data_IF_052757787454
#
_entry.id   IF_052757787454
#
_cell.length_a   1.000
_cell.length_b   1.000
_cell.length_c   1.000
_cell.angle_alpha   90.00
_cell.angle_beta   90.00
_cell.angle_gamma   90.00
#
_symmetry.space_group_name_H-M   'P 1'
#
loop_
_entity.id
_entity.type
_entity.pdbx_description
1 polymer ?
#
# COMPACT_ATOMS: atom_id res chain seq x y z
N UNK A 1 5.91 -7.72 -18.13
CA UNK A 1 5.90 -8.34 -17.02
C UNK A 1 4.41 -7.35 -16.95
N UNK A 2 3.19 -8.78 -17.19
CA UNK A 2 2.41 -8.29 -16.78
C UNK A 2 1.96 -7.80 -15.52
N UNK A 3 1.44 -6.48 -15.42
CA UNK A 3 1.13 -6.03 -14.02
C UNK A 3 -0.78 -6.48 -14.09
N UNK A 4 -0.65 -7.79 -12.77
CA UNK A 4 -2.21 -8.24 -12.35
C UNK A 4 -2.60 -7.34 -11.71
N UNK A 5 -3.31 -6.38 -11.79
CA UNK A 5 -3.91 -5.58 -11.31
C UNK A 5 -5.40 -5.84 -10.70
N UNK A 6 -5.16 -6.38 -9.43
CA UNK A 6 -6.13 -6.83 -8.68
C UNK A 6 -7.08 -6.20 -8.41
N UNK A 7 -8.41 -6.53 -9.08
CA UNK A 7 -9.42 -5.65 -9.28
C UNK A 7 -10.31 -5.41 -7.68
N UNK A 8 -9.48 -6.50 -6.88
CA UNK A 8 -10.30 -5.98 -5.18
C UNK A 8 -9.36 -5.32 -4.24
N UNK A 9 -10.04 -4.33 -3.67
CA UNK A 9 -9.66 -3.29 -2.89
C UNK A 9 -8.43 -3.63 -2.13
N UNK A 10 -7.57 -3.01 -1.34
CA UNK A 10 -6.42 -3.30 -0.77
C UNK A 10 -7.33 -3.39 0.58
N UNK A 11 -7.11 -4.43 1.72
CA UNK A 11 -7.38 -4.00 3.26
C UNK A 11 -6.31 -3.89 3.89
N UNK A 12 -6.78 -3.35 5.34
CA UNK A 12 -5.69 -3.07 6.47
C UNK A 12 -6.15 -3.56 7.75
N UNK A 13 -5.32 -3.96 8.55
CA UNK A 13 -5.62 -4.96 9.92
C UNK A 13 -4.77 -4.58 10.75
N UNK A 14 -5.31 -4.16 11.28
CA UNK A 14 -3.93 -4.12 12.73
C UNK A 14 -3.92 -5.88 13.64
N UNK A 15 -2.74 -6.00 13.96
CA UNK A 15 -2.90 -7.34 14.41
C UNK A 15 -2.15 -6.95 16.31
N UNK A 16 -2.67 -6.85 16.58
CA UNK A 16 -2.23 -6.08 18.50
C UNK A 16 -1.45 -7.38 19.11
N UNK A 17 -2.09 -8.33 19.04
CA UNK A 17 -1.33 -9.87 19.98
C UNK A 17 0.01 -9.80 19.37
N UNK A 18 0.33 -9.54 17.86
CA UNK A 18 2.12 -9.40 17.72
C UNK A 18 2.70 -8.59 16.93
N UNK A 19 1.88 -7.25 17.18
CA UNK A 19 2.73 -6.05 17.09
C UNK A 19 2.79 -5.59 15.40
N UNK A 20 2.32 -5.93 14.46
CA UNK A 20 2.23 -6.21 12.95
C UNK A 20 0.80 -5.48 12.77
N UNK A 21 1.24 -5.05 11.69
CA UNK A 21 -0.49 -4.49 10.70
C UNK A 21 -0.22 -5.69 9.29
N UNK A 22 -1.38 -6.02 9.28
CA UNK A 22 -1.52 -7.06 7.97
C UNK A 22 -2.08 -5.95 6.87
N UNK A 23 -1.84 -6.15 5.46
CA UNK A 23 -2.25 -5.52 4.51
C UNK A 23 -2.33 -6.68 3.37
N UNK A 24 -3.68 -6.84 2.72
CA UNK A 24 -4.02 -7.78 2.17
C UNK A 24 -4.37 -7.12 0.01
N UNK A 25 -3.77 -7.35 -0.27
CA UNK A 25 -3.81 -7.37 -1.95
C UNK A 25 -4.15 -8.13 -2.41
N UNK A 26 -5.25 -8.68 -3.15
CA UNK A 26 -6.25 -9.89 -3.74
C UNK A 26 -5.54 -11.15 -3.05
N UNK A 27 -4.77 -12.06 -3.56
CA UNK A 27 -3.93 -13.03 -2.95
C UNK A 27 -3.05 -13.01 -2.28
N UNK A 28 -2.71 -11.70 -2.35
CA UNK A 28 -0.92 -11.32 -1.19
C UNK A 28 -1.55 -10.60 -0.38
N UNK A 29 -0.50 -11.23 1.10
CA UNK A 29 -0.99 -10.51 2.20
C UNK A 29 0.55 -10.04 2.66
N UNK A 30 0.71 -9.23 3.25
CA UNK A 30 2.36 -9.04 3.99
C UNK A 30 2.00 -8.14 5.16
N UNK A 31 2.82 -8.68 5.87
CA UNK A 31 2.68 -8.49 7.61
C UNK A 31 4.26 -7.84 7.31
N UNK A 32 3.80 -6.30 8.43
CA UNK A 32 4.72 -5.66 8.64
C UNK A 32 4.61 -5.04 9.98
N UNK A 33 5.89 -4.98 10.61
CA UNK A 33 5.75 -4.54 12.05
C UNK A 33 5.10 -2.96 11.94
N UNK A 34 5.00 -2.31 13.16
CA UNK A 34 4.09 -0.87 13.25
C UNK A 34 5.08 0.00 12.58
N UNK A 35 5.98 0.35 13.18
CA UNK A 35 7.61 1.52 12.64
C UNK A 35 7.70 1.53 11.09
N UNK A 36 7.47 0.13 10.57
CA UNK A 36 7.40 -0.01 9.13
C UNK A 36 6.41 0.45 8.33
N UNK A 37 4.82 0.31 8.92
CA UNK A 37 4.25 0.53 8.61
C UNK A 37 3.77 2.12 8.45
N UNK A 38 4.35 2.50 9.63
CA UNK A 38 4.18 4.04 9.40
C UNK A 38 5.03 4.76 8.29
N UNK A 39 5.92 4.16 8.06
CA UNK A 39 6.88 4.48 7.01
C UNK A 39 6.58 3.96 5.23
N UNK A 40 5.77 3.25 5.47
CA UNK A 40 5.28 2.47 4.24
C UNK A 40 3.88 3.47 4.00
N UNK A 41 2.91 4.11 4.98
CA UNK A 41 1.58 4.79 4.48
C UNK A 41 2.79 6.14 4.35
N UNK A 42 3.52 6.59 4.81
CA UNK A 42 4.03 7.97 3.64
C UNK A 42 4.56 7.57 2.62
N UNK A 43 5.36 6.66 2.24
CA UNK A 43 5.77 6.52 0.59
C UNK A 43 4.53 6.23 -0.57
N UNK A 44 3.82 5.26 0.45
CA UNK A 44 2.52 5.26 -0.38
C UNK A 44 1.97 6.93 -1.15
N UNK A 45 1.32 7.17 0.08
CA UNK A 45 1.70 9.08 -0.23
C UNK A 45 1.92 9.38 -1.23
N UNK A 46 3.12 9.38 -1.05
CA UNK A 46 4.46 10.06 -1.84
C UNK A 46 4.43 9.63 -3.55
N UNK A 47 4.03 8.59 -3.28
CA UNK A 47 4.00 7.85 -4.99
C UNK A 47 2.45 7.96 -5.46
N UNK A 48 1.80 8.23 -4.63
CA UNK A 48 0.25 8.70 -5.07
C UNK A 48 0.53 10.29 -5.76
N UNK A 49 1.22 11.11 -5.00
CA UNK A 49 1.12 12.60 -5.24
C UNK A 49 2.11 12.50 -6.22
N UNK A 50 3.00 12.41 -6.47
CA UNK A 50 3.73 12.28 -7.89
C UNK A 50 3.44 11.40 -9.27
N UNK A 51 2.49 10.52 -8.76
CA UNK A 51 1.42 10.24 -10.34
C UNK A 51 0.59 10.96 -10.58
N UNK A 52 0.11 11.88 -9.68
CA UNK A 52 -1.55 13.29 -10.12
C UNK A 52 -0.24 14.14 -10.57
N UNK A 53 0.94 14.20 -9.82
CA UNK A 53 1.60 15.74 -10.69
C UNK A 53 1.81 15.40 -11.89
N UNK A 54 2.84 13.91 -12.14
CA UNK A 54 2.91 13.56 -13.71
C UNK A 54 1.41 13.04 -14.68
N UNK A 55 0.61 13.17 -14.24
CA UNK A 55 -0.65 13.07 -14.73
C UNK A 55 -1.45 14.43 -15.26
N UNK A 56 -0.90 14.95 -14.77
CA UNK A 56 -1.82 16.42 -14.50
C UNK A 56 -0.67 17.29 -15.36
N UNK A 57 1.05 16.82 -15.71
CA UNK A 57 2.00 17.54 -16.82
C UNK A 57 1.91 17.05 -17.87
N UNK A 58 0.79 15.79 -17.98
CA UNK A 58 1.10 15.32 -19.32
C UNK A 58 -0.49 15.13 -19.97
N UNK A 59 -1.55 16.24 -19.30
CA UNK A 59 -2.75 16.04 -19.58
C UNK A 59 -2.51 17.77 -20.29
#
# INVERSE_FOLDING_TARGET
>A
MSVGVSKAPPSVVAMPAVGMVAIKVGAASLYVEQEEADRLALDIQQAALELRSSTAAAA
#
